data_IF_048321664448
#
_entry.id   IF_048321664448
#
_cell.length_a   1.000
_cell.length_b   1.000
_cell.length_c   1.000
_cell.angle_alpha   90.00
_cell.angle_beta   90.00
_cell.angle_gamma   90.00
#
_symmetry.space_group_name_H-M   'P 1'
#
loop_
_entity.id
_entity.type
_entity.pdbx_description
1 polymer ?
#
# COMPACT_ATOMS: atom_id res chain seq x y z
N UNK A 1 -0.97 -7.28 -10.81
CA UNK A 1 -2.22 -7.01 -10.45
C UNK A 1 -2.45 -5.52 -10.56
N UNK A 2 -3.42 -5.01 -11.16
CA UNK A 2 -4.04 -3.81 -11.02
C UNK A 2 -4.90 -3.46 -10.00
N UNK A 3 -4.87 -3.18 -8.43
CA UNK A 3 -5.65 -2.96 -7.40
C UNK A 3 -6.36 -1.71 -7.62
N UNK A 4 -6.06 -0.37 -8.47
CA UNK A 4 -6.75 0.69 -8.71
C UNK A 4 -7.02 0.68 -10.15
N UNK A 5 -7.55 0.72 -10.70
CA UNK A 5 -7.66 0.92 -12.27
C UNK A 5 -8.19 2.44 -12.57
N UNK A 6 -8.61 2.93 -11.67
CA UNK A 6 -8.99 4.57 -11.79
C UNK A 6 -7.78 5.36 -11.53
N UNK A 7 -6.66 5.06 -11.34
CA UNK A 7 -5.00 5.60 -10.87
C UNK A 7 -4.37 4.91 -10.70
N UNK A 8 -4.42 3.68 -12.18
CA UNK A 8 -3.21 2.68 -12.46
C UNK A 8 -2.21 2.67 -11.38
N UNK A 9 -2.77 1.99 -10.94
CA UNK A 9 -1.76 1.59 -9.23
C UNK A 9 -1.95 -0.24 -9.51
N UNK A 10 -0.56 -0.47 -8.98
CA UNK A 10 -0.25 -1.65 -9.42
C UNK A 10 -0.40 -1.86 -8.10
N UNK A 11 -0.29 -3.97 -7.98
CA UNK A 11 0.03 -4.30 -6.42
C UNK A 11 1.64 -4.36 -6.61
N UNK A 12 2.74 -4.30 -7.34
CA UNK A 12 3.77 -3.81 -7.28
C UNK A 12 4.12 -2.56 -6.50
N UNK A 13 3.61 -1.42 -7.29
CA UNK A 13 3.83 -0.11 -6.92
C UNK A 13 3.04 0.20 -5.49
N UNK A 14 2.17 -0.84 -5.01
CA UNK A 14 1.65 -0.15 -3.85
C UNK A 14 2.46 -1.24 -2.41
N UNK A 15 3.01 -2.19 -3.00
CA UNK A 15 3.72 -3.01 -2.17
C UNK A 15 5.12 -2.37 -1.63
N UNK A 16 5.87 -1.73 -3.07
CA UNK A 16 6.86 -0.94 -2.88
C UNK A 16 6.44 0.17 -1.85
N UNK A 17 5.94 0.86 -1.87
CA UNK A 17 5.65 1.80 -0.97
C UNK A 17 5.48 1.51 0.18
N UNK A 18 4.38 0.80 0.66
CA UNK A 18 4.00 0.14 1.32
C UNK A 18 5.37 -0.38 2.58
N UNK A 19 6.27 -0.53 1.80
CA UNK A 19 7.83 -1.41 2.49
C UNK A 19 8.48 -0.33 2.56
N UNK A 20 8.52 0.62 1.70
CA UNK A 20 9.70 2.00 2.08
C UNK A 20 9.04 2.78 3.30
N UNK A 21 7.69 3.36 3.10
CA UNK A 21 7.06 4.46 3.77
C UNK A 21 6.65 3.64 5.30
N UNK A 22 6.14 2.35 5.38
CA UNK A 22 5.27 1.83 6.33
C UNK A 22 4.02 2.56 7.24
N UNK A 23 3.22 2.80 6.12
CA UNK A 23 1.99 3.65 6.25
C UNK A 23 1.12 2.84 7.90
N UNK A 24 0.98 3.75 8.95
CA UNK A 24 0.14 2.94 9.64
C UNK A 24 -1.18 3.34 9.63
N UNK A 25 -1.80 3.46 8.41
CA UNK A 25 -3.11 3.51 8.44
C UNK A 25 -3.31 3.96 6.95
N UNK A 26 -4.29 3.97 6.45
CA UNK A 26 -5.29 3.71 4.80
C UNK A 26 -5.72 5.36 4.52
N UNK A 27 -5.07 6.11 5.53
CA UNK A 27 -5.74 7.83 5.32
C UNK A 27 -4.13 7.81 4.92
N UNK A 28 -3.20 7.74 5.83
CA UNK A 28 -1.58 7.93 5.46
C UNK A 28 -1.17 7.02 3.93
N UNK A 29 -1.39 6.18 3.65
CA UNK A 29 -1.57 5.58 2.72
C UNK A 29 -2.27 6.03 1.52
N UNK A 30 -2.87 6.80 1.23
CA UNK A 30 -4.11 7.35 0.45
C UNK A 30 -2.98 8.72 0.00
N UNK A 31 -2.14 9.30 1.10
CA UNK A 31 -1.55 10.56 0.96
C UNK A 31 0.29 9.97 -0.20
N UNK A 32 0.68 8.87 0.09
CA UNK A 32 1.70 8.32 -0.77
C UNK A 32 1.30 7.86 -1.99
N UNK A 33 0.18 7.01 -2.18
CA UNK A 33 -0.50 6.94 -3.24
C UNK A 33 -1.80 6.81 -3.50
N UNK A 34 -2.35 7.49 -4.57
CA UNK A 34 -3.38 7.56 -4.51
C UNK A 34 -5.09 6.55 -4.97
N UNK A 35 -4.97 5.84 -4.25
CA UNK A 35 -5.91 4.37 -3.97
C UNK A 35 -6.76 5.20 -3.53
N UNK A 36 -8.27 5.17 -3.83
CA UNK A 36 -9.59 4.95 -3.20
C UNK A 36 -9.91 5.98 -3.51
N UNK A 37 -9.30 7.45 -4.58
CA UNK A 37 -9.74 8.82 -4.50
C UNK A 37 -10.24 9.14 -5.43
N UNK A 38 -11.43 8.12 -6.57
CA UNK A 38 -12.23 8.02 -7.44
C UNK A 38 -13.39 7.15 -7.03
N UNK A 39 -13.18 6.07 -7.13
CA UNK A 39 -14.75 4.94 -6.80
C UNK A 39 -14.74 4.55 -5.49
N UNK A 40 -13.62 4.21 -4.99
CA UNK A 40 -13.49 3.82 -3.74
C UNK A 40 -13.43 2.09 -3.60
N UNK A 41 -13.40 1.50 -5.06
CA UNK A 41 -13.51 -0.10 -5.05
C UNK A 41 -11.95 -0.91 -4.31
N UNK A 42 -11.19 -0.10 -4.83
CA UNK A 42 -10.02 -0.65 -4.40
C UNK A 42 -9.33 -0.65 -2.81
N UNK A 43 -10.07 0.07 -2.58
CA UNK A 43 -9.65 0.71 -0.72
C UNK A 43 -9.66 -0.90 -0.10
N UNK A 44 -10.62 -1.57 0.33
CA UNK A 44 -9.94 -3.21 0.40
C UNK A 44 -9.11 -3.89 0.42
N UNK A 45 -8.86 -4.14 -0.85
CA UNK A 45 -7.88 -4.61 -1.40
C UNK A 45 -6.71 -3.63 -0.92
N UNK A 46 -6.59 -2.93 -1.19
CA UNK A 46 -5.36 -2.04 -0.94
C UNK A 46 -5.03 -1.80 1.01
N UNK A 47 -5.77 -1.85 1.36
CA UNK A 47 -5.64 -2.41 2.73
C UNK A 47 -5.37 -3.72 3.23
N UNK A 48 -5.97 -4.54 2.43
CA UNK A 48 -5.20 -6.01 3.27
C UNK A 48 -3.90 -6.28 2.68
N UNK A 49 -3.50 -5.42 1.44
CA UNK A 49 -2.30 -5.76 1.07
C UNK A 49 -1.09 -4.69 1.96
N UNK A 50 -1.34 -3.87 2.29
CA UNK A 50 -0.70 -2.80 3.18
C UNK A 50 -0.82 -3.54 4.48
N UNK A 51 -1.80 -4.30 5.09
CA UNK A 51 -1.64 -4.98 6.43
C UNK A 51 -0.55 -6.53 6.34
N UNK A 52 -1.00 -7.34 5.02
CA UNK A 52 0.16 -8.47 4.72
C UNK A 52 1.41 -7.70 4.64
N UNK A 53 1.70 -6.43 3.71
CA UNK A 53 3.06 -6.04 3.81
C UNK A 53 3.33 -5.68 5.29
N UNK A 54 3.34 -5.20 5.93
CA UNK A 54 3.42 -4.54 7.70
C UNK A 54 4.14 -5.79 8.14
N UNK A 55 3.07 -7.19 8.05
CA UNK A 55 3.34 -8.27 9.33
C UNK A 55 4.16 -8.74 8.77
N UNK A 56 4.63 -9.03 7.27
CA UNK A 56 5.68 -10.13 6.66
C UNK A 56 6.68 -8.98 6.15
N UNK A 57 6.97 -7.63 6.09
CA UNK A 57 7.86 -6.37 6.30
C UNK A 57 9.24 -7.90 6.80
N UNK A 58 9.74 -7.64 6.50
CA UNK A 58 10.84 -8.65 6.94
C UNK A 58 11.68 -7.78 7.79
N UNK A 59 11.95 -8.23 9.22
CA UNK A 59 12.96 -7.94 10.46
C UNK A 59 13.93 -7.42 9.60
N UNK A 60 14.25 -6.62 8.98
CA UNK A 60 15.58 -6.33 8.91
C UNK A 60 15.86 -4.98 10.00
N UNK A 61 16.27 -5.49 11.39
CA UNK A 61 16.57 -4.51 11.85
C UNK A 61 17.75 -4.01 11.61
N UNK A 62 18.00 -2.72 11.62
CA UNK A 62 19.18 -1.83 10.72
C UNK A 62 20.85 -2.65 11.03
N UNK A 63 21.01 -3.05 9.95
CA UNK A 63 22.35 -3.55 9.96
C UNK A 63 22.94 -2.18 9.87
N UNK A 64 23.64 -1.37 10.60
CA UNK A 64 25.06 -0.90 11.01
C UNK A 64 24.69 1.08 9.88
#
# INVERSE_FOLDING_TARGET
MYICLCNGISDKSLREVVRRYQPKSIQELRHLVPVGKQCGKCVRAAREIMEDELQHAPLYKEIA
#
